data_IF_274779934260
#
_entry.id   IF_274779934260
#
_cell.length_a   1.000
_cell.length_b   1.000
_cell.length_c   1.000
_cell.angle_alpha   90.00
_cell.angle_beta   90.00
_cell.angle_gamma   90.00
#
_symmetry.space_group_name_H-M   'P 1'
#
loop_
_entity.id
_entity.type
_entity.pdbx_description
1 polymer ?
#
# COMPACT_ATOMS: atom_id res chain seq x y z
N UNK A 1 44.63 23.33 75.57
CA UNK A 1 43.62 22.35 76.06
C UNK A 1 42.73 22.56 75.49
N UNK A 2 42.04 22.16 73.99
CA UNK A 2 41.98 21.29 73.09
C UNK A 2 41.46 21.18 71.91
N UNK A 3 42.78 21.24 70.74
CA UNK A 3 42.94 20.40 70.05
C UNK A 3 42.03 20.66 68.64
N UNK A 4 42.63 21.35 67.85
CA UNK A 4 42.42 21.23 66.17
C UNK A 4 42.44 19.81 65.85
N UNK A 5 41.02 19.84 64.72
CA UNK A 5 41.50 18.74 63.57
C UNK A 5 40.69 19.33 62.42
N UNK A 6 41.55 19.19 61.47
CA UNK A 6 41.81 19.06 60.34
C UNK A 6 40.86 18.19 59.00
N UNK A 7 40.51 18.85 57.83
CA UNK A 7 40.95 17.63 57.28
C UNK A 7 39.25 16.86 56.36
N UNK A 8 38.28 17.73 56.04
CA UNK A 8 37.18 16.80 54.69
C UNK A 8 38.39 16.32 53.47
N UNK A 9 37.80 15.29 53.35
CA UNK A 9 38.71 14.25 52.34
C UNK A 9 36.99 14.45 51.38
N UNK A 10 37.00 15.29 50.41
CA UNK A 10 36.27 15.09 49.17
C UNK A 10 36.61 14.22 48.34
N UNK A 11 35.42 12.92 48.23
CA UNK A 11 35.76 12.20 46.91
C UNK A 11 35.75 12.62 45.51
N UNK A 12 36.61 13.36 44.88
CA UNK A 12 36.49 13.88 43.42
C UNK A 12 36.13 12.42 43.05
N UNK A 13 35.07 12.74 42.16
CA UNK A 13 34.25 11.46 41.18
C UNK A 13 34.60 11.97 40.17
N UNK A 14 35.95 11.73 39.25
CA UNK A 14 36.14 12.29 38.00
C UNK A 14 34.93 11.46 37.33
N UNK A 15 34.20 12.58 36.95
CA UNK A 15 32.79 12.39 35.36
C UNK A 15 33.92 12.31 34.39
N UNK A 16 33.91 10.73 33.77
CA UNK A 16 35.07 10.39 32.87
C UNK A 16 34.12 11.22 31.64
N UNK A 17 34.40 12.51 30.79
CA UNK A 17 33.77 13.34 30.06
C UNK A 17 33.87 12.03 28.43
N UNK A 18 33.07 11.47 28.44
CA UNK A 18 32.22 10.39 27.09
C UNK A 18 32.42 11.49 26.13
N UNK A 19 33.93 11.33 25.37
CA UNK A 19 34.34 11.75 23.99
C UNK A 19 32.79 11.98 23.00
N UNK A 20 32.42 12.76 22.63
CA UNK A 20 31.35 13.02 21.48
C UNK A 20 31.21 11.66 20.52
N UNK A 21 31.24 10.55 20.21
CA UNK A 21 31.51 9.61 19.57
C UNK A 21 30.46 10.43 18.19
N UNK A 22 31.43 10.52 16.85
CA UNK A 22 31.11 10.88 15.93
C UNK A 22 29.86 10.17 15.41
N UNK A 23 28.71 10.85 15.59
CA UNK A 23 27.23 10.40 14.78
C UNK A 23 27.84 10.39 13.67
N UNK A 24 27.95 8.62 13.13
CA UNK A 24 28.10 8.57 11.94
C UNK A 24 26.63 8.13 11.68
N UNK A 25 26.04 9.15 10.78
CA UNK A 25 25.35 9.54 10.18
C UNK A 25 25.28 8.29 8.97
N UNK A 26 24.38 7.00 9.14
CA UNK A 26 24.16 6.41 8.47
C UNK A 26 23.19 7.25 7.62
N UNK A 27 23.45 7.11 6.20
CA UNK A 27 22.70 7.67 5.38
C UNK A 27 21.49 6.60 5.21
N UNK A 28 20.93 6.68 5.79
CA UNK A 28 19.61 5.76 5.49
C UNK A 28 19.68 5.72 4.20
N UNK A 29 19.65 4.47 3.64
CA UNK A 29 19.88 4.27 1.69
C UNK A 29 18.15 4.92 1.66
N UNK A 30 18.46 5.44 0.28
CA UNK A 30 16.86 6.12 0.38
C UNK A 30 15.94 4.82 -0.56
N UNK A 31 14.98 4.62 0.27
CA UNK A 31 14.19 3.38 0.06
C UNK A 31 13.43 3.87 -1.36
N UNK A 32 13.77 3.07 -2.39
CA UNK A 32 13.87 3.41 -3.56
C UNK A 32 12.73 1.84 -4.15
N UNK A 33 11.51 2.23 -5.05
CA UNK A 33 10.40 1.62 -5.15
C UNK A 33 11.31 0.37 -6.27
N UNK A 34 10.96 -0.77 -6.44
CA UNK A 34 11.65 -1.71 -7.43
C UNK A 34 10.86 -2.09 -8.21
N UNK A 35 10.71 -2.64 -9.48
CA UNK A 35 10.03 -3.07 -10.22
C UNK A 35 9.70 -4.56 -9.82
N UNK A 36 8.41 -5.32 -10.09
CA UNK A 36 8.13 -6.75 -9.37
C UNK A 36 8.70 -7.78 -10.67
N UNK A 37 8.79 -8.84 -10.54
CA UNK A 37 10.11 -9.75 -11.24
C UNK A 37 8.81 -10.83 -11.78
N UNK A 38 8.38 -10.67 -12.89
CA UNK A 38 7.71 -12.05 -13.77
C UNK A 38 8.00 -13.22 -13.55
N UNK A 39 7.69 -14.45 -13.47
CA UNK A 39 8.15 -15.34 -13.41
C UNK A 39 8.57 -16.14 -14.81
N UNK A 40 9.41 -16.52 -15.28
CA UNK A 40 10.29 -16.46 -16.77
C UNK A 40 9.38 -17.88 -17.17
N UNK A 41 8.58 -18.55 -17.08
CA UNK A 41 7.86 -19.76 -17.65
C UNK A 41 6.56 -18.95 -17.81
N UNK A 42 6.10 -19.05 -19.04
CA UNK A 42 5.00 -18.18 -20.01
C UNK A 42 3.74 -18.87 -19.22
N UNK A 43 3.71 -20.35 -19.33
CA UNK A 43 2.58 -21.01 -19.14
C UNK A 43 1.99 -20.66 -17.60
N UNK A 44 3.29 -20.54 -16.73
CA UNK A 44 2.77 -19.94 -15.39
C UNK A 44 2.09 -18.55 -15.13
N UNK A 45 2.68 -17.59 -15.96
CA UNK A 45 2.26 -15.77 -16.17
C UNK A 45 0.19 -16.25 -16.73
N UNK A 46 0.07 -17.18 -17.86
CA UNK A 46 -0.98 -17.73 -18.34
C UNK A 46 -1.82 -18.24 -17.07
N UNK A 47 -1.20 -18.96 -16.20
CA UNK A 47 -2.15 -19.43 -15.00
C UNK A 47 -2.41 -18.44 -14.18
N UNK A 48 -1.48 -17.56 -13.88
CA UNK A 48 -1.79 -16.12 -12.93
C UNK A 48 -2.48 -15.79 -13.50
N UNK A 49 -2.55 -15.14 -14.86
CA UNK A 49 -3.51 -13.86 -15.37
C UNK A 49 -4.71 -14.78 -15.22
N UNK A 50 -5.13 -15.94 -15.26
CA UNK A 50 -6.39 -16.69 -15.52
C UNK A 50 -6.88 -16.77 -14.27
N UNK A 51 -6.30 -17.02 -13.11
CA UNK A 51 -6.86 -17.00 -11.89
C UNK A 51 -7.66 -15.65 -11.62
N UNK A 52 -6.55 -14.40 -12.13
CA UNK A 52 -7.51 -13.02 -11.78
C UNK A 52 -8.60 -12.90 -12.55
N UNK A 53 -8.67 -13.45 -13.95
CA UNK A 53 -9.85 -13.31 -14.99
C UNK A 53 -11.24 -14.30 -14.51
N UNK A 54 -10.80 -15.32 -13.99
CA UNK A 54 -11.60 -16.55 -12.79
C UNK A 54 -12.21 -15.48 -11.93
N UNK A 55 -11.73 -15.09 -11.12
CA UNK A 55 -12.04 -14.27 -10.41
C UNK A 55 -12.97 -13.11 -10.21
N UNK A 56 -12.41 -11.82 -11.43
CA UNK A 56 -13.13 -11.13 -12.12
C UNK A 56 -14.70 -11.00 -12.39
N UNK A 57 -14.30 -12.39 -13.55
CA UNK A 57 -15.95 -13.06 -13.83
C UNK A 57 -16.75 -13.51 -13.06
N UNK A 58 -16.05 -14.42 -11.91
CA UNK A 58 -17.26 -14.75 -10.67
C UNK A 58 -17.80 -13.81 -10.29
N UNK A 59 -17.19 -12.63 -10.14
CA UNK A 59 -17.98 -11.58 -9.44
C UNK A 59 -18.85 -10.20 -10.63
N UNK A 60 -18.62 -10.57 -11.93
CA UNK A 60 -19.10 -10.24 -13.13
C UNK A 60 -18.66 -8.62 -13.56
N UNK A 61 -16.98 -8.59 -13.03
CA UNK A 61 -15.94 -7.45 -12.94
C UNK A 61 -15.46 -7.41 -14.51
N UNK A 62 -14.87 -6.39 -15.30
CA UNK A 62 -14.42 -6.23 -16.07
C UNK A 62 -12.80 -5.83 -15.89
N UNK A 63 -11.89 -6.40 -16.60
CA UNK A 63 -10.52 -5.97 -15.92
C UNK A 63 -10.23 -4.74 -16.66
N UNK A 64 -9.46 -4.02 -16.10
CA UNK A 64 -9.48 -2.30 -15.49
C UNK A 64 -7.63 -2.35 -14.85
N UNK A 65 -7.04 -1.78 -15.79
CA UNK A 65 -5.54 -1.15 -15.15
C UNK A 65 -5.72 0.01 -14.49
N UNK A 66 -6.53 0.72 -14.89
CA UNK A 66 -6.45 1.96 -14.67
C UNK A 66 -7.88 2.69 -14.37
N UNK A 67 -7.76 3.74 -13.39
CA UNK A 67 -8.52 4.72 -13.23
C UNK A 67 -9.37 5.43 -14.29
N UNK A 68 -10.47 4.92 -14.30
CA UNK A 68 -11.36 4.94 -14.64
C UNK A 68 -12.55 6.37 -14.51
N UNK A 69 -13.46 7.00 -15.48
CA UNK A 69 -13.83 8.46 -15.07
C UNK A 69 -14.83 7.97 -16.11
N UNK A 70 -16.05 7.95 -15.40
CA UNK A 70 -17.68 7.62 -16.13
C UNK A 70 -18.61 9.16 -15.83
N UNK A 71 -19.68 8.95 -17.01
CA UNK A 71 -20.08 10.15 -17.45
C UNK A 71 -20.92 10.43 -16.32
N UNK A 72 -21.36 9.61 -15.54
CA UNK A 72 -22.64 10.05 -14.27
C UNK A 72 -21.40 9.92 -13.06
N UNK A 73 -20.13 9.86 -13.31
CA UNK A 73 -19.29 9.71 -11.60
C UNK A 73 -18.74 11.04 -12.02
N UNK A 74 -17.18 11.19 -10.53
CA UNK A 74 -16.77 11.83 -10.48
C UNK A 74 -15.70 11.95 -12.33
N UNK A 75 -15.85 13.07 -12.57
CA UNK A 75 -15.35 13.13 -13.69
C UNK A 75 -13.56 13.49 -13.75
N UNK A 76 -12.52 13.06 -14.52
CA UNK A 76 -11.43 13.21 -14.21
C UNK A 76 -10.53 14.74 -13.98
N UNK A 77 -11.27 15.82 -14.12
CA UNK A 77 -10.68 17.06 -13.96
C UNK A 77 -11.19 17.15 -12.37
N UNK A 78 -11.94 16.32 -11.70
CA UNK A 78 -12.31 16.19 -10.22
C UNK A 78 -10.73 15.80 -9.51
N UNK A 79 -9.95 14.64 -10.23
CA UNK A 79 -9.13 14.22 -9.30
C UNK A 79 -8.01 15.07 -9.57
N UNK A 80 -7.83 16.29 -8.89
CA UNK A 80 -6.44 17.26 -8.26
C UNK A 80 -5.94 16.83 -6.81
N UNK A 81 -4.91 16.46 -6.74
CA UNK A 81 -4.26 16.36 -5.67
C UNK A 81 -3.65 17.29 -4.93
N UNK A 82 -3.99 18.79 -5.16
CA UNK A 82 -4.20 19.88 -4.72
C UNK A 82 -4.83 19.85 -3.57
N UNK A 83 -6.28 19.38 -3.51
CA UNK A 83 -7.57 19.47 -3.12
C UNK A 83 -7.12 18.20 -1.77
N UNK A 84 -6.29 17.66 -1.44
CA UNK A 84 -5.87 17.06 -0.18
C UNK A 84 -5.57 17.45 0.88
N UNK A 85 -6.66 17.33 1.82
CA UNK A 85 -6.72 17.77 3.08
C UNK A 85 -5.68 17.89 3.70
N UNK A 86 -4.24 18.78 3.92
CA UNK A 86 -3.51 18.60 4.45
C UNK A 86 -2.24 18.38 3.18
N UNK A 87 -2.43 18.12 2.60
CA UNK A 87 -1.68 17.65 1.30
C UNK A 87 -1.37 16.37 0.97
N UNK A 88 -0.43 16.08 -0.33
CA UNK A 88 -0.40 14.68 -0.70
C UNK A 88 0.94 14.77 -1.29
N UNK A 89 1.25 13.76 -0.73
CA UNK A 89 2.88 13.73 -0.72
C UNK A 89 3.28 13.14 -2.53
N UNK A 90 4.20 14.04 -3.12
CA UNK A 90 4.79 14.21 -4.37
C UNK A 90 5.31 12.43 -5.21
N UNK A 91 4.94 12.02 -6.11
CA UNK A 91 5.44 10.79 -5.97
C UNK A 91 7.14 11.07 -6.89
N UNK A 92 7.95 10.77 -6.68
CA UNK A 92 9.67 10.95 -7.49
C UNK A 92 9.62 10.44 -8.85
N UNK A 93 9.94 10.72 -9.84
CA UNK A 93 10.00 11.04 -11.28
C UNK A 93 10.73 9.63 -11.85
N UNK A 94 11.72 9.50 -10.69
CA UNK A 94 12.21 7.96 -10.55
C UNK A 94 12.15 6.69 -10.00
N UNK A 95 10.77 7.16 -9.18
CA UNK A 95 10.07 5.78 -8.60
C UNK A 95 8.70 5.76 -10.04
N UNK A 96 8.23 7.03 -10.31
CA UNK A 96 7.06 6.98 -11.41
C UNK A 96 7.31 6.22 -12.26
N UNK A 97 8.25 6.34 -13.45
CA UNK A 97 9.33 5.26 -14.12
C UNK A 97 9.50 3.85 -13.71
N UNK A 98 9.17 3.79 -12.60
CA UNK A 98 9.09 2.07 -11.89
C UNK A 98 8.28 1.54 -13.05
N UNK A 99 6.45 2.35 -12.03
CA UNK A 99 5.31 2.67 -12.44
C UNK A 99 4.91 2.01 -13.71
N UNK A 100 5.29 3.29 -14.25
CA UNK A 100 5.25 3.37 -16.26
C UNK A 100 6.38 1.93 -16.60
N UNK A 101 7.07 1.23 -16.22
CA UNK A 101 7.99 0.00 -16.47
C UNK A 101 6.85 -0.99 -16.27
N UNK A 102 6.58 -1.13 -15.10
CA UNK A 102 5.48 -2.07 -14.56
C UNK A 102 4.15 -2.45 -15.53
N UNK A 103 3.54 -1.00 -16.01
CA UNK A 103 2.63 -1.16 -16.92
C UNK A 103 2.82 -1.54 -18.51
N UNK A 104 3.98 -1.07 -18.77
CA UNK A 104 4.82 -1.41 -19.76
C UNK A 104 4.74 -3.38 -19.78
N UNK A 105 5.16 -4.27 -18.91
CA UNK A 105 5.87 -5.04 -18.41
C UNK A 105 3.86 -5.80 -18.45
N UNK A 106 3.02 -5.51 -17.92
CA UNK A 106 1.98 -6.09 -17.79
C UNK A 106 0.93 -5.99 -19.35
N UNK A 107 1.19 -4.68 -19.75
CA UNK A 107 0.55 -5.11 -21.37
C UNK A 107 1.14 -5.81 -22.34
N UNK A 108 2.35 -6.16 -21.85
CA UNK A 108 2.98 -7.47 -23.31
C UNK A 108 2.81 -9.23 -22.30
N UNK A 109 1.86 -9.00 -21.24
CA UNK A 109 1.48 -10.08 -20.34
C UNK A 109 3.01 -11.14 -19.56
N UNK A 110 3.74 -9.84 -18.88
CA UNK A 110 4.58 -9.94 -17.76
C UNK A 110 3.83 -9.05 -16.92
N UNK A 111 2.93 -10.37 -16.20
CA UNK A 111 2.29 -9.83 -14.79
C UNK A 111 3.35 -10.05 -13.49
N UNK A 112 2.84 -9.68 -12.41
CA UNK A 112 3.60 -9.50 -10.91
C UNK A 112 3.12 -11.11 -10.92
N UNK A 113 4.22 -11.77 -9.65
CA UNK A 113 3.92 -13.24 -9.89
C UNK A 113 3.31 -13.03 -8.41
N UNK A 114 1.95 -13.38 -9.13
CA UNK A 114 0.77 -13.04 -7.51
C UNK A 114 -0.50 -14.25 -8.29
N UNK A 115 -0.79 -14.88 -7.80
CA UNK A 115 -2.04 -16.18 -7.89
C UNK A 115 -3.66 -15.22 -7.11
N UNK A 116 -4.71 -15.61 -8.27
CA UNK A 116 -5.40 -15.27 -6.77
C UNK A 116 -6.36 -16.62 -6.40
N UNK A 117 -6.42 -16.89 -5.10
CA UNK A 117 -6.83 -18.15 -4.35
C UNK A 117 -8.13 -18.04 -3.49
N UNK A 118 -9.29 -19.12 -4.21
CA UNK A 118 -9.81 -18.91 -2.98
C UNK A 118 -10.05 -19.84 -1.81
N UNK A 119 -10.44 -18.56 -0.70
CA UNK A 119 -10.58 -19.42 0.85
C UNK A 119 -11.83 -18.81 1.03
N UNK A 120 -12.36 -20.59 2.26
CA UNK A 120 -13.30 -20.26 2.84
C UNK A 120 -14.01 -19.40 3.60
N UNK A 121 -12.70 -18.72 4.50
CA UNK A 121 -13.00 -17.67 5.42
C UNK A 121 -12.81 -15.99 4.84
N UNK A 122 -11.73 -16.08 3.64
CA UNK A 122 -11.20 -15.07 3.38
C UNK A 122 -12.21 -14.41 1.74
N UNK A 123 -12.53 -15.52 1.42
CA UNK A 123 -13.11 -15.26 -0.14
C UNK A 123 -11.93 -15.46 -0.88
N UNK A 124 -11.87 -14.42 -2.34
CA UNK A 124 -10.63 -14.57 -2.89
C UNK A 124 -9.77 -13.51 -2.64
N UNK A 125 -8.44 -14.06 -2.17
CA UNK A 125 -7.24 -13.57 -1.81
C UNK A 125 -6.08 -13.82 -2.93
N UNK A 126 -5.16 -13.06 -2.90
CA UNK A 126 -3.50 -12.84 -3.29
C UNK A 126 -2.67 -13.28 -2.57
N UNK A 127 -2.22 -14.70 -3.21
CA UNK A 127 -1.00 -15.55 -2.76
C UNK A 127 0.81 -15.06 -3.64
N UNK A 128 1.44 -14.52 -2.91
CA UNK A 128 2.44 -14.56 -4.15
C UNK A 128 2.99 -16.06 -4.72
N UNK A 129 3.33 -16.05 -6.13
CA UNK A 129 3.79 -17.32 -6.76
C UNK A 129 5.10 -17.13 -7.11
N UNK A 130 5.58 -16.41 -6.46
CA UNK A 130 7.68 -16.36 -6.40
C UNK A 130 7.71 -15.20 -5.61
N UNK A 131 8.71 -15.12 -5.59
CA UNK A 131 9.51 -14.32 -4.25
C UNK A 131 9.46 -12.98 -4.62
N UNK A 132 9.17 -11.72 -3.69
CA UNK A 132 9.33 -10.73 -4.60
C UNK A 132 9.69 -9.80 -2.78
N UNK A 133 10.45 -8.79 -3.45
CA UNK A 133 11.44 -8.05 -2.19
C UNK A 133 10.65 -6.98 -1.46
N UNK A 134 11.25 -6.48 -0.91
CA UNK A 134 10.98 -5.45 0.23
C UNK A 134 10.85 -3.97 -1.31
N UNK A 135 10.17 -3.25 -1.13
CA UNK A 135 9.64 -2.17 -1.82
C UNK A 135 9.35 -2.38 -3.17
N UNK A 136 9.51 -3.82 -3.39
CA UNK A 136 8.39 -4.16 -5.19
C UNK A 136 7.45 -3.43 -5.29
N UNK A 137 6.79 -2.65 -6.26
CA UNK A 137 5.83 -2.36 -6.33
C UNK A 137 4.82 -3.46 -7.17
N UNK A 138 3.58 -3.73 -6.22
CA UNK A 138 3.09 -4.67 -6.45
C UNK A 138 1.90 -4.48 -7.86
N UNK A 139 0.94 -3.20 -7.50
CA UNK A 139 0.00 -2.46 -8.46
C UNK A 139 -0.47 -1.22 -8.14
N UNK A 140 -1.26 -0.68 -8.59
CA UNK A 140 -2.22 0.32 -8.63
C UNK A 140 -3.82 -0.70 -8.25
N UNK A 141 -4.05 0.42 -6.64
CA UNK A 141 -5.79 0.28 -6.95
C UNK A 141 -6.32 1.11 -7.89
N UNK A 142 -7.24 0.31 -8.44
CA UNK A 142 -7.94 0.29 -9.92
C UNK A 142 -9.64 0.46 -10.21
N UNK A 143 -10.09 1.23 -10.70
CA UNK A 143 -11.66 1.21 -10.90
C UNK A 143 -12.25 2.19 -11.09
N UNK A 144 -13.55 2.62 -11.21
CA UNK A 144 -14.46 3.84 -11.26
C UNK A 144 -13.80 4.77 -10.37
N UNK A 145 -13.90 6.07 -10.69
CA UNK A 145 -13.77 7.07 -9.90
C UNK A 145 -14.58 8.12 -9.71
N UNK A 146 -15.40 7.74 -7.95
CA UNK A 146 -16.58 8.03 -7.84
C UNK A 146 -16.11 9.53 -6.75
N UNK A 147 -17.59 10.06 -6.34
CA UNK A 147 -17.40 11.21 -5.27
C UNK A 147 -18.09 10.18 -3.50
N UNK A 148 -17.35 10.39 -3.01
CA UNK A 148 -18.22 9.39 -1.89
C UNK A 148 -19.16 9.61 -1.18
N UNK A 149 -19.69 11.28 -1.25
CA UNK A 149 -21.11 11.37 -1.63
C UNK A 149 -22.08 10.40 -2.41
N UNK A 150 -21.43 9.60 -3.63
CA UNK A 150 -22.33 8.86 -4.32
C UNK A 150 -22.53 7.95 -3.84
N UNK A 151 -21.69 7.27 -3.09
CA UNK A 151 -21.46 5.92 -2.59
C UNK A 151 -21.56 5.46 -0.86
N UNK A 152 -22.30 6.65 -0.31
CA UNK A 152 -22.94 6.53 1.02
C UNK A 152 -23.62 5.15 1.57
N UNK A 153 -24.40 4.71 0.66
CA UNK A 153 -25.24 3.68 0.53
C UNK A 153 -24.51 2.01 -0.34
N UNK A 154 -23.52 2.24 -0.78
CA UNK A 154 -22.89 1.33 -1.83
C UNK A 154 -23.03 -0.18 -0.91
N UNK A 155 -23.14 -1.25 -1.05
CA UNK A 155 -22.81 -2.26 -0.86
C UNK A 155 -21.12 -3.15 -1.00
N UNK A 156 -20.54 -2.75 -1.86
CA UNK A 156 -19.52 -2.63 -2.19
C UNK A 156 -18.29 -2.91 -1.03
N UNK A 157 -17.33 -3.96 -0.76
CA UNK A 157 -16.82 -4.34 0.28
C UNK A 157 -15.13 -4.06 0.07
N UNK A 158 -14.98 -3.45 -1.35
CA UNK A 158 -13.82 -2.69 -1.74
C UNK A 158 -13.38 -1.67 -2.55
N UNK A 159 -14.14 -0.09 -1.93
CA UNK A 159 -14.09 0.72 -1.82
C UNK A 159 -12.39 0.92 -1.26
N UNK A 160 -11.98 1.90 -2.13
CA UNK A 160 -10.54 3.13 -1.40
C UNK A 160 -10.76 4.31 -1.91
N UNK A 161 -10.68 5.50 -0.94
CA UNK A 161 -10.42 6.48 -0.49
C UNK A 161 -9.58 7.27 -1.87
N UNK A 162 -9.44 7.51 -2.54
CA UNK A 162 -8.59 8.16 -3.78
C UNK A 162 -7.98 9.46 -2.94
N UNK A 163 -8.56 10.86 -2.63
CA UNK A 163 -8.68 12.17 -2.48
C UNK A 163 -9.99 12.52 -1.04
N UNK A 164 -9.22 12.85 -0.45
CA UNK A 164 -9.97 13.18 1.26
C UNK A 164 -9.73 14.90 1.00
N UNK A 165 -10.83 15.22 0.78
CA UNK A 165 -11.03 17.20 0.13
C UNK A 165 -11.22 17.74 1.54
N UNK A 166 -10.82 19.15 2.00
CA UNK A 166 -11.62 19.69 2.91
C UNK A 166 -13.36 20.00 2.95
N UNK A 167 -13.50 20.24 1.65
CA UNK A 167 -14.83 20.49 1.30
C UNK A 167 -15.22 18.39 1.14
N UNK A 168 -16.08 17.95 2.08
CA UNK A 168 -16.25 16.18 2.35
C UNK A 168 -17.02 16.09 0.18
N UNK A 169 -17.68 17.43 0.07
CA UNK A 169 -18.53 16.98 -0.99
C UNK A 169 -17.72 16.70 -2.31
N UNK A 170 -16.61 16.82 -2.42
CA UNK A 170 -15.56 16.61 -3.69
C UNK A 170 -14.63 15.56 -3.14
N UNK A 171 -14.81 14.54 -2.06
CA UNK A 171 -14.01 13.65 -1.68
C UNK A 171 -14.12 12.61 -2.73
N UNK A 172 -13.28 11.74 -2.94
CA UNK A 172 -13.24 11.36 -4.10
C UNK A 172 -12.77 9.48 -3.87
N UNK A 173 -13.37 8.52 -4.39
CA UNK A 173 -13.63 6.89 -3.87
C UNK A 173 -13.12 6.34 -5.23
N UNK A 174 -12.36 5.01 -4.93
CA UNK A 174 -12.45 4.11 -6.09
C UNK A 174 -13.15 3.08 -6.20
N UNK A 175 -14.31 3.03 -6.89
CA UNK A 175 -15.08 1.60 -7.18
C UNK A 175 -14.62 0.74 -7.60
N UNK A 176 -14.75 -0.60 -7.47
CA UNK A 176 -13.15 -1.68 -8.48
C UNK A 176 -14.87 -2.41 -8.85
N UNK A 177 -16.32 -2.00 -8.38
CA UNK A 177 -17.55 -2.58 -8.63
C UNK A 177 -17.74 -3.48 -10.25
N UNK A 178 -17.18 -2.52 -11.19
CA UNK A 178 -17.71 -3.14 -12.49
C UNK A 178 -16.39 -3.14 -13.10
N UNK A 179 -15.21 -2.22 -12.98
CA UNK A 179 -14.00 -2.84 -13.45
C UNK A 179 -12.81 -2.64 -12.24
N UNK A 180 -11.83 -3.60 -12.34
CA UNK A 180 -10.99 -3.85 -11.75
C UNK A 180 -9.71 -4.42 -12.25
N UNK A 181 -8.60 -4.38 -11.12
CA UNK A 181 -7.66 -5.45 -11.36
C UNK A 181 -7.36 -6.49 -10.03
N UNK A 182 -5.89 -6.70 -9.79
CA UNK A 182 -5.70 -7.88 -8.88
C UNK A 182 -5.70 -7.09 -7.61
N UNK A 183 -5.33 -5.80 -7.34
CA UNK A 183 -5.96 -5.21 -6.06
C UNK A 183 -6.72 -5.11 -4.87
N UNK A 184 -7.83 -5.16 -6.06
CA UNK A 184 -9.13 -5.33 -5.27
C UNK A 184 -9.01 -6.76 -3.92
N UNK A 185 -8.36 -7.76 -4.51
CA UNK A 185 -8.29 -9.22 -3.59
C UNK A 185 -7.51 -9.19 -2.46
N UNK A 186 -6.56 -8.36 -2.61
CA UNK A 186 -5.72 -8.32 -1.78
C UNK A 186 -6.50 -7.85 -0.20
N UNK A 187 -6.42 -8.96 0.96
CA UNK A 187 -6.50 -9.06 2.17
C UNK A 187 -6.30 -7.98 2.83
N UNK A 188 -7.15 -7.59 4.02
CA UNK A 188 -6.94 -6.93 5.34
C UNK A 188 -6.44 -7.27 6.62
N UNK A 189 -5.71 -6.51 7.24
CA UNK A 189 -5.32 -7.22 8.87
C UNK A 189 -6.90 -7.30 9.51
N UNK A 190 -6.51 -7.91 10.24
CA UNK A 190 -7.71 -7.16 11.83
C UNK A 190 -6.57 -6.08 12.49
N UNK A 191 -7.09 -5.19 12.62
CA UNK A 191 -6.69 -3.52 13.51
C UNK A 191 -6.96 -3.99 14.71
N UNK A 192 -7.33 -4.88 15.07
CA UNK A 192 -7.64 -5.59 16.84
C UNK A 192 -6.94 -6.24 17.66
N UNK A 193 -6.69 -7.58 16.69
CA UNK A 193 -5.55 -7.95 17.02
C UNK A 193 -3.83 -8.51 17.08
N UNK A 194 -3.22 -7.85 17.78
CA UNK A 194 -1.79 -7.74 17.75
C UNK A 194 -0.84 -8.92 16.80
N UNK A 195 -1.69 -10.40 16.35
CA UNK A 195 -0.96 -11.34 15.73
C UNK A 195 -1.38 -11.05 14.54
N UNK A 196 -2.89 -9.98 13.83
CA UNK A 196 -2.84 -10.59 12.62
C UNK A 196 -2.25 -8.91 12.10
N UNK A 197 -1.84 -8.03 12.76
CA UNK A 197 -1.25 -6.89 12.91
C UNK A 197 0.34 -7.27 12.00
N UNK A 198 1.05 -8.72 12.56
CA UNK A 198 2.28 -9.39 12.11
C UNK A 198 2.05 -9.73 10.98
N UNK A 199 0.78 -10.04 9.87
CA UNK A 199 0.54 -10.92 8.47
C UNK A 199 1.40 -9.41 7.79
N UNK A 200 1.09 -8.28 7.86
CA UNK A 200 1.29 -6.92 7.28
C UNK A 200 2.63 -7.05 6.43
N UNK A 201 2.28 -7.37 4.99
CA UNK A 201 3.47 -7.20 4.08
C UNK A 201 3.08 -6.64 2.99
N UNK A 202 1.94 -6.12 2.55
CA UNK A 202 1.91 -4.72 2.09
C UNK A 202 1.83 -4.03 2.67
N UNK A 203 1.89 -2.04 2.03
CA UNK A 203 0.99 -1.14 2.56
C UNK A 203 0.93 -0.45 0.79
N UNK A 204 -0.65 0.15 1.24
CA UNK A 204 -1.02 0.81 0.49
C UNK A 204 -0.90 2.48 0.96
N UNK A 205 -0.78 3.05 -0.18
CA UNK A 205 -0.11 4.41 0.02
C UNK A 205 -0.88 5.47 -0.89
N UNK A 206 -0.86 6.65 -0.67
CA UNK A 206 -1.66 7.61 -2.26
C UNK A 206 -0.61 8.78 -2.17
N UNK A 207 -0.25 9.09 -3.51
CA UNK A 207 0.47 9.91 -3.76
C UNK A 207 0.36 10.46 -4.95
N UNK A 208 0.61 11.97 -5.38
CA UNK A 208 0.57 13.11 -5.71
C UNK A 208 1.52 12.10 -7.68
N UNK A 209 0.72 12.18 -8.47
CA UNK A 209 1.43 11.80 -9.54
C UNK A 209 0.82 13.05 -10.75
N UNK A 210 1.84 13.97 -11.05
CA UNK A 210 1.27 15.36 -12.37
C UNK A 210 0.32 15.41 -11.88
N UNK A 211 0.08 15.99 -10.54
CA UNK A 211 -1.16 16.40 -10.05
C UNK A 211 -2.80 16.17 -9.89
N UNK A 212 -2.52 14.77 -10.24
CA UNK A 212 -3.20 13.57 -9.66
C UNK A 212 -3.38 12.83 -8.79
N UNK A 213 -4.39 12.38 -7.89
CA UNK A 213 -4.12 11.19 -6.75
C UNK A 213 -3.78 10.02 -7.58
N UNK A 214 -3.28 9.11 -6.79
CA UNK A 214 -2.98 7.76 -7.08
C UNK A 214 -2.78 6.51 -5.65
N UNK A 215 -2.76 5.43 -6.39
CA UNK A 215 -3.66 4.44 -5.02
C UNK A 215 -2.53 3.28 -5.49
N UNK A 216 -1.43 3.08 -4.67
CA UNK A 216 -0.05 2.21 -4.57
C UNK A 216 -0.19 0.94 -4.14
N UNK A 217 -0.26 -0.15 -4.17
CA UNK A 217 0.92 -0.80 -3.55
C UNK A 217 1.97 -1.81 -3.55
N UNK A 218 2.51 -1.32 -2.34
CA UNK A 218 3.91 -2.03 -2.50
C UNK A 218 4.32 -2.80 -1.06
N UNK A 219 5.53 -3.93 -1.32
CA UNK A 219 5.81 -4.46 -0.45
C UNK A 219 6.90 -4.19 0.72
N UNK A 220 6.53 -4.18 1.78
CA UNK A 220 6.96 -3.53 3.02
C UNK A 220 8.13 -4.67 3.52
N UNK A 221 8.54 -5.28 3.36
CA UNK A 221 9.52 -6.67 3.51
C UNK A 221 9.57 -7.52 2.26
N UNK A 222 10.72 -8.31 2.25
CA UNK A 222 10.55 -9.86 1.60
C UNK A 222 9.49 -10.53 1.93
N UNK A 223 8.81 -10.82 0.24
CA UNK A 223 7.69 -12.00 0.46
C UNK A 223 8.39 -13.33 -0.37
N UNK A 224 7.83 -14.23 0.77
CA UNK A 224 8.00 -16.09 0.17
C UNK A 224 6.95 -16.11 -0.85
N UNK A 225 7.17 -17.04 -1.83
CA UNK A 225 6.35 -18.07 -2.66
C UNK A 225 5.28 -18.38 -1.57
N UNK A 226 3.90 -18.49 -1.57
CA UNK A 226 2.93 -19.40 -0.97
C UNK A 226 2.44 -18.18 -0.41
N UNK A 227 3.28 -17.38 0.15
CA UNK A 227 2.77 -16.17 1.20
C UNK A 227 1.87 -15.25 0.88
N UNK A 228 0.73 -15.36 1.77
CA UNK A 228 -0.80 -14.37 1.70
C UNK A 228 -0.43 -12.92 1.43
N UNK A 229 -0.66 -12.07 0.53
CA UNK A 229 -0.55 -10.69 1.00
C UNK A 229 -1.87 -9.58 1.68
N UNK A 230 -0.74 -9.18 2.42
CA UNK A 230 -1.88 -8.13 3.50
C UNK A 230 -1.87 -7.20 3.84
N UNK A 231 -2.64 -6.34 3.59
CA UNK A 231 -2.36 -4.86 4.13
C UNK A 231 -3.13 -4.09 5.06
N UNK A 232 -3.12 -3.18 5.30
CA UNK A 232 -3.76 -2.40 6.55
C UNK A 232 -5.24 -1.13 5.51
N UNK A 233 -5.90 -1.72 5.92
CA UNK A 233 -7.52 -1.03 5.06
C UNK A 233 -7.77 -0.04 5.55
N UNK A 234 -7.15 0.36 6.44
CA UNK A 234 -7.49 1.34 7.95
C UNK A 234 -5.94 2.46 7.79
N UNK A 235 -5.01 2.09 6.90
CA UNK A 235 -4.20 3.07 7.03
C UNK A 235 -3.85 4.13 6.64
N UNK A 236 -5.26 5.25 6.85
CA UNK A 236 -5.42 6.58 6.91
C UNK A 236 -7.10 6.72 8.02
N UNK A 237 -7.67 6.18 7.59
CA UNK A 237 -8.83 6.54 7.82
C UNK A 237 -9.53 5.10 8.61
N UNK A 238 -10.44 5.00 9.43
CA UNK A 238 -11.16 4.05 9.79
C UNK A 238 -12.06 3.30 9.44
N UNK A 239 -12.76 3.86 8.42
CA UNK A 239 -14.14 3.39 8.08
C UNK A 239 -14.27 1.80 7.66
N UNK A 240 -13.30 1.23 7.63
CA UNK A 240 -13.29 -0.53 7.30
C UNK A 240 -13.45 -1.40 8.47
N UNK A 241 -14.65 -2.13 8.61
CA UNK A 241 -14.33 -2.57 10.28
C UNK A 241 -13.96 -4.28 9.99
N UNK A 242 -12.76 -3.94 11.02
CA UNK A 242 -11.76 -5.24 10.03
C UNK A 242 -11.75 -6.23 11.54
N UNK A 243 -12.73 -6.43 12.90
CA UNK A 243 -13.08 -6.79 13.67
C UNK A 243 -13.07 -8.49 13.65
N UNK A 244 -13.92 -8.63 12.06
CA UNK A 244 -14.23 -10.31 12.15
C UNK A 244 -13.58 -10.49 10.64
N UNK A 245 -11.95 -9.88 10.55
CA UNK A 245 -11.16 -10.64 9.54
C UNK A 245 -10.32 -11.67 10.59
N UNK A 246 -9.49 -12.31 9.77
CA UNK A 246 -8.88 -13.80 10.42
C UNK A 246 -7.80 -13.40 10.67
#
# INVERSE_FOLDING_TARGET
MLVTTSAGKTLDSKKRRRRPGALVCYKKKKRRLLPYVSIENPARRLEQMRSLARALAALGIEFSNELTYMPSMAPRSANQAEFENGGMQVFSKEDYEIVELCRAMARRGECPPLLVVYDSHEGYTIEADGPIKDMTFIGEYTGDVDYIKNREHDDCDSLMTLLLATDPSKSLVICPDKRANIARFISGINNHTPESKKKQNVKCVRYNVNGECHVFLVATRDIAKGERLYYDYNGYEHEYPTHHFV
#
